data_IF_990721051674
#
_entry.id   IF_990721051674
#
_cell.length_a   1.000
_cell.length_b   1.000
_cell.length_c   1.000
_cell.angle_alpha   90.00
_cell.angle_beta   90.00
_cell.angle_gamma   90.00
#
_symmetry.space_group_name_H-M   'P 1'
#
loop_
_entity.id
_entity.type
_entity.pdbx_description
1 polymer ?
#
# COMPACT_ATOMS: atom_id res chain seq x y z
N UNK A 1 11.87 -15.18 15.57
CA UNK A 1 11.49 -14.18 14.31
C UNK A 1 11.93 -13.32 14.32
N UNK A 2 12.73 -12.31 13.11
CA UNK A 2 13.38 -11.65 13.04
C UNK A 2 13.12 -10.49 12.41
N UNK A 3 13.63 -9.56 12.70
CA UNK A 3 13.22 -8.02 11.80
C UNK A 3 14.04 -7.76 10.44
N UNK A 4 14.51 -9.09 9.98
CA UNK A 4 15.13 -9.50 8.98
C UNK A 4 14.03 -9.38 7.91
N UNK A 5 12.92 -10.18 8.22
CA UNK A 5 11.81 -10.20 7.23
C UNK A 5 11.35 -8.35 6.89
N UNK A 6 11.48 -7.79 8.10
CA UNK A 6 11.29 -6.07 7.59
C UNK A 6 12.17 -5.47 6.76
N UNK A 7 13.83 -5.58 6.69
CA UNK A 7 14.70 -5.45 6.10
C UNK A 7 14.24 -5.68 4.91
N UNK A 8 14.17 -6.92 4.69
CA UNK A 8 13.68 -7.40 3.34
C UNK A 8 12.92 -7.07 2.57
N UNK A 9 11.35 -6.37 3.46
CA UNK A 9 10.25 -6.15 2.90
C UNK A 9 10.83 -4.60 2.18
N UNK A 10 11.78 -3.85 3.12
CA UNK A 10 12.12 -2.70 3.08
C UNK A 10 13.06 -2.64 1.58
N UNK A 11 14.01 -3.78 1.60
CA UNK A 11 15.17 -3.30 0.68
C UNK A 11 14.24 -3.38 -0.87
N UNK A 12 13.43 -4.92 -0.92
CA UNK A 12 12.53 -5.05 -2.16
C UNK A 12 12.18 -3.97 -1.92
N UNK A 13 11.17 -3.58 -1.50
CA UNK A 13 10.15 -2.15 -2.22
C UNK A 13 10.91 -0.57 -2.53
N UNK A 14 12.15 -0.48 -1.74
CA UNK A 14 12.95 0.42 -2.24
C UNK A 14 13.65 0.31 -3.79
N UNK A 15 13.84 -1.26 -4.36
CA UNK A 15 14.31 -1.42 -5.30
C UNK A 15 12.86 -1.44 -6.72
N UNK A 16 10.87 -2.35 -5.90
CA UNK A 16 10.19 -1.88 -6.87
C UNK A 16 10.03 -0.32 -7.06
N UNK A 17 10.02 0.67 -5.98
CA UNK A 17 10.10 2.16 -6.22
C UNK A 17 11.06 2.64 -7.03
N UNK A 18 11.94 2.14 -7.16
CA UNK A 18 13.13 3.01 -8.28
C UNK A 18 14.11 3.53 -6.98
N UNK A 19 14.08 3.31 -5.92
CA UNK A 19 14.58 4.05 -4.87
C UNK A 19 16.10 3.40 -5.07
N UNK A 20 17.08 4.46 -5.99
CA UNK A 20 18.32 3.47 -5.58
C UNK A 20 19.66 4.12 -5.26
N UNK A 21 19.69 5.53 -4.98
CA UNK A 21 20.12 5.79 -4.19
C UNK A 21 20.21 6.23 -2.62
N UNK A 22 21.12 5.86 -2.05
CA UNK A 22 21.12 5.20 -0.40
C UNK A 22 21.69 5.93 0.30
N UNK A 23 22.30 6.61 1.20
CA UNK A 23 23.04 7.76 1.84
C UNK A 23 23.04 6.86 3.34
N UNK A 24 23.98 6.00 4.01
CA UNK A 24 24.07 5.30 4.90
C UNK A 24 24.73 6.06 6.15
N UNK A 25 24.49 6.34 7.20
CA UNK A 25 25.33 6.62 8.52
C UNK A 25 25.62 5.37 9.24
N UNK A 26 26.54 4.06 9.09
CA UNK A 26 26.80 3.08 9.83
C UNK A 26 26.54 2.90 11.13
N UNK A 27 25.86 1.68 11.81
CA UNK A 27 25.80 1.81 13.14
C UNK A 27 25.26 0.11 13.64
N UNK A 28 25.52 -0.36 14.83
CA UNK A 28 25.26 -1.42 15.40
C UNK A 28 23.63 -2.14 14.89
N UNK A 29 22.55 -0.97 15.32
CA UNK A 29 21.58 -1.49 14.61
C UNK A 29 21.18 -1.61 13.41
N UNK A 30 21.84 -1.11 12.09
CA UNK A 30 21.34 -0.89 11.22
C UNK A 30 22.37 -1.85 9.95
N UNK A 31 23.17 -2.73 10.34
CA UNK A 31 24.26 -3.40 9.80
C UNK A 31 23.54 -3.96 9.11
N UNK A 32 22.49 -5.29 9.46
CA UNK A 32 21.72 -5.93 8.28
C UNK A 32 20.90 -5.05 7.60
N UNK A 33 20.89 -4.09 7.62
CA UNK A 33 20.08 -3.23 6.34
C UNK A 33 21.17 -2.58 5.29
N UNK A 34 21.70 -2.34 5.97
CA UNK A 34 23.22 -1.55 5.10
C UNK A 34 24.00 -2.59 4.17
N UNK A 35 24.08 -3.23 4.92
CA UNK A 35 24.73 -4.84 4.50
C UNK A 35 23.72 -5.39 2.98
N UNK A 36 22.41 -5.85 3.54
CA UNK A 36 21.60 -6.01 1.99
C UNK A 36 21.49 -4.99 0.96
N UNK A 37 21.59 -3.16 1.13
CA UNK A 37 21.71 -2.51 0.39
C UNK A 37 23.24 -2.70 -0.60
N UNK A 38 24.51 -2.60 0.26
CA UNK A 38 25.48 -2.66 -0.56
C UNK A 38 25.61 -3.83 -0.98
N UNK A 39 25.22 -4.50 -0.53
CA UNK A 39 25.19 -6.27 -1.54
C UNK A 39 24.46 -6.34 -2.85
N UNK A 40 23.32 -5.47 -3.24
CA UNK A 40 22.83 -5.37 -4.17
C UNK A 40 23.50 -4.61 -5.59
N UNK A 41 23.58 -4.83 -6.63
CA UNK A 41 24.15 -3.81 -7.25
C UNK A 41 23.28 -2.63 -8.07
N UNK A 42 21.66 -3.17 -7.53
CA UNK A 42 20.76 -1.99 -7.98
C UNK A 42 21.15 -0.39 -6.80
N UNK A 43 21.57 -0.98 -5.90
CA UNK A 43 21.60 0.15 -5.22
C UNK A 43 22.80 1.30 -5.69
N UNK A 44 23.36 2.39 -5.22
CA UNK A 44 24.45 3.42 -5.14
C UNK A 44 24.74 3.54 -3.75
N UNK A 45 25.06 3.04 -3.24
CA UNK A 45 25.33 3.83 -1.78
C UNK A 45 26.33 4.50 -1.71
N UNK A 46 26.00 5.71 -0.68
CA UNK A 46 27.05 6.70 -0.11
C UNK A 46 27.32 6.76 1.50
N UNK A 47 28.50 6.52 1.80
CA UNK A 47 28.64 6.27 3.34
C UNK A 47 29.02 7.75 4.24
N UNK A 48 27.81 8.11 4.86
CA UNK A 48 28.31 9.76 5.61
C UNK A 48 28.18 9.40 6.92
N UNK A 49 29.00 9.09 8.01
CA UNK A 49 29.09 8.91 9.10
C UNK A 49 28.30 9.75 10.07
N UNK A 50 28.81 11.26 9.89
CA UNK A 50 28.05 12.24 10.53
C UNK A 50 26.52 12.13 10.07
N UNK A 51 25.66 11.61 11.08
CA UNK A 51 24.36 11.81 10.30
C UNK A 51 23.33 12.97 10.07
N UNK A 52 23.61 14.27 10.33
CA UNK A 52 23.45 15.82 10.29
C UNK A 52 23.88 15.77 9.01
N UNK A 53 25.52 15.97 8.23
CA UNK A 53 25.65 15.87 7.34
C UNK A 53 25.62 15.25 6.42
N UNK A 54 25.03 14.40 6.56
CA UNK A 54 24.05 12.89 5.89
C UNK A 54 22.64 13.50 5.04
N UNK A 55 21.82 13.83 5.93
CA UNK A 55 20.88 14.72 5.40
C UNK A 55 21.13 15.64 4.76
N UNK A 56 22.30 16.62 4.83
CA UNK A 56 22.39 17.89 3.44
C UNK A 56 23.14 17.48 2.17
N UNK A 57 24.00 15.65 2.64
CA UNK A 57 24.51 15.49 1.21
C UNK A 57 23.30 14.67 0.32
N UNK A 58 22.41 14.02 1.47
CA UNK A 58 21.39 13.72 0.56
C UNK A 58 19.94 14.58 -0.16
N UNK A 59 20.17 15.69 0.35
CA UNK A 59 19.44 17.00 -0.12
C UNK A 59 20.33 17.13 -1.88
N UNK A 60 21.70 17.37 -1.19
CA UNK A 60 22.59 17.91 -2.60
C UNK A 60 22.18 16.68 -3.71
N UNK A 61 21.96 15.68 -3.30
CA UNK A 61 22.15 14.39 -4.46
C UNK A 61 20.48 14.29 -5.07
N UNK A 62 19.46 14.60 -4.01
CA UNK A 62 18.35 14.87 -4.63
C UNK A 62 18.24 15.61 -5.72
N UNK A 63 18.85 17.10 -5.58
CA UNK A 63 18.85 17.91 -6.50
C UNK A 63 19.82 18.14 -7.63
N UNK A 64 20.75 16.91 -7.70
CA UNK A 64 21.74 16.67 -8.76
C UNK A 64 20.83 15.38 -9.56
N UNK A 65 20.27 14.72 -9.20
CA UNK A 65 19.61 13.54 -10.20
C UNK A 65 17.80 13.82 -9.73
N UNK A 66 17.36 14.41 -9.47
CA UNK A 66 16.20 14.59 -9.41
C UNK A 66 15.25 13.69 -8.74
N UNK A 67 15.86 12.71 -7.81
CA UNK A 67 15.44 10.93 -7.71
C UNK A 67 15.08 11.32 -5.97
N UNK A 68 14.35 10.68 -5.14
CA UNK A 68 14.12 10.21 -3.59
C UNK A 68 15.37 9.49 -3.66
N UNK A 69 15.23 9.73 -2.45
CA UNK A 69 16.70 9.59 -1.57
C UNK A 69 16.34 8.59 -0.75
N UNK A 70 16.83 7.30 -0.35
CA UNK A 70 16.45 6.88 0.84
C UNK A 70 17.96 7.19 2.11
N UNK A 71 18.15 7.31 3.11
CA UNK A 71 18.78 7.20 4.19
C UNK A 71 18.56 6.52 5.23
N UNK A 72 20.01 5.74 6.24
CA UNK A 72 19.54 4.73 7.27
C UNK A 72 20.58 5.54 8.01
N UNK A 73 20.54 5.18 9.57
CA UNK A 73 20.55 5.48 10.92
C UNK A 73 20.53 4.11 11.41
N UNK A 74 21.49 4.45 12.76
CA UNK A 74 21.13 3.32 14.02
C UNK A 74 20.37 3.82 15.04
N UNK A 75 20.25 3.69 16.21
CA UNK A 75 18.94 3.99 16.77
C UNK A 75 19.81 5.37 17.58
N UNK A 76 18.45 5.41 18.37
CA UNK A 76 18.96 6.85 19.46
C UNK A 76 19.34 8.18 19.01
N UNK A 77 20.20 8.70 19.33
CA UNK A 77 20.72 10.57 19.42
C UNK A 77 21.07 10.09 17.25
N UNK A 78 21.17 9.24 17.07
CA UNK A 78 21.61 9.20 15.54
C UNK A 78 20.19 9.94 14.34
N UNK A 79 18.91 9.63 15.22
CA UNK A 79 17.43 9.72 14.37
C UNK A 79 17.62 11.36 14.68
N UNK A 80 18.27 11.96 15.92
CA UNK A 80 18.27 13.10 16.42
C UNK A 80 18.83 14.09 15.66
N UNK A 81 19.88 13.77 14.83
CA UNK A 81 20.78 13.94 14.32
C UNK A 81 20.00 14.37 12.83
N UNK A 82 19.58 13.78 12.55
CA UNK A 82 18.83 13.68 11.12
C UNK A 82 17.86 15.48 11.08
N UNK A 83 17.19 15.91 12.43
CA UNK A 83 16.32 16.60 12.93
C UNK A 83 16.70 18.06 11.76
N UNK A 84 17.81 18.42 11.99
CA UNK A 84 17.75 19.75 11.37
C UNK A 84 18.17 19.78 9.75
N UNK A 85 18.38 18.81 8.91
CA UNK A 85 18.74 18.01 7.72
C UNK A 85 17.37 17.87 7.13
N UNK A 86 16.17 17.29 8.10
CA UNK A 86 15.17 17.02 7.55
C UNK A 86 14.18 17.97 7.88
N UNK A 87 14.32 19.20 8.53
CA UNK A 87 13.84 20.22 8.61
C UNK A 87 14.51 21.03 7.59
N UNK A 88 15.01 21.16 6.77
CA UNK A 88 15.46 21.96 5.35
C UNK A 88 14.95 20.88 4.12
N UNK A 89 15.00 19.85 4.61
CA UNK A 89 14.37 19.00 3.28
C UNK A 89 12.81 19.22 3.59
N UNK A 90 12.33 19.21 4.53
CA UNK A 90 10.62 19.73 4.36
C UNK A 90 10.04 20.89 4.15
N UNK A 91 10.79 21.86 4.12
CA UNK A 91 10.87 23.52 3.46
C UNK A 91 11.18 23.31 2.13
N UNK A 92 12.31 22.68 1.61
CA UNK A 92 12.38 22.67 0.21
C UNK A 92 11.62 21.71 -0.48
N UNK A 93 11.13 20.68 0.50
CA UNK A 93 9.98 19.76 -0.51
C UNK A 93 10.91 18.60 -1.43
N UNK A 94 12.17 17.95 -0.18
CA UNK A 94 12.74 17.27 -0.92
C UNK A 94 12.71 15.69 -0.68
N UNK A 95 12.02 14.57 -1.44
CA UNK A 95 11.59 13.56 -0.86
C UNK A 95 12.86 12.60 -0.61
N UNK A 96 12.98 12.50 0.88
CA UNK A 96 13.88 11.74 1.48
C UNK A 96 13.51 11.12 2.86
N UNK A 97 13.27 9.63 2.17
CA UNK A 97 12.95 8.81 3.31
C UNK A 97 14.10 8.33 4.02
N UNK A 98 13.81 8.41 5.16
CA UNK A 98 14.71 8.30 6.58
C UNK A 98 14.18 7.44 7.04
N UNK A 99 14.80 5.76 6.96
CA UNK A 99 15.09 4.81 7.60
C UNK A 99 15.60 4.46 8.90
N UNK A 100 15.30 4.55 10.44
CA UNK A 100 15.78 5.11 11.32
C UNK A 100 15.25 3.55 11.98
N UNK A 101 16.46 3.10 12.89
CA UNK A 101 16.32 1.83 13.56
C UNK A 101 16.00 2.59 15.06
N UNK A 102 15.35 1.74 15.73
CA UNK A 102 15.10 1.97 16.94
C UNK A 102 14.70 0.49 17.98
N UNK A 103 15.43 0.95 19.46
CA UNK A 103 14.84 -0.30 20.53
C UNK A 103 13.35 -0.46 20.44
N UNK A 104 12.98 -1.30 21.09
CA UNK A 104 11.29 -1.85 21.14
C UNK A 104 10.77 -0.88 21.61
N UNK A 105 9.48 -0.19 21.60
CA UNK A 105 8.84 0.73 22.54
C UNK A 105 8.82 0.29 23.88
N UNK A 106 8.56 -0.65 24.08
CA UNK A 106 8.34 -0.75 25.59
C UNK A 106 9.89 -0.38 26.38
N UNK A 107 10.70 -0.67 25.84
CA UNK A 107 12.22 0.13 26.63
C UNK A 107 12.27 1.55 26.39
N UNK A 108 11.28 2.45 25.84
CA UNK A 108 11.26 4.08 26.14
C UNK A 108 10.71 4.25 27.44
N UNK A 109 11.51 5.67 27.83
CA UNK A 109 11.46 5.68 29.34
C UNK A 109 11.98 4.68 30.45
N UNK A 110 12.21 3.49 29.73
CA UNK A 110 12.61 2.29 31.26
C UNK A 110 14.41 2.59 31.44
N UNK A 111 14.67 3.37 31.48
CA UNK A 111 16.73 3.86 31.66
C UNK A 111 17.46 3.51 30.55
N UNK A 112 16.39 2.38 29.74
CA UNK A 112 17.01 1.15 28.45
C UNK A 112 17.97 2.28 27.82
N UNK A 113 19.32 1.42 27.66
CA UNK A 113 20.47 2.22 27.45
C UNK A 113 20.09 2.41 25.46
N UNK A 114 19.91 3.46 24.92
CA UNK A 114 19.92 3.80 23.76
C UNK A 114 18.21 3.84 22.98
N UNK A 115 17.48 3.68 23.91
CA UNK A 115 15.56 3.76 23.95
C UNK A 115 15.33 5.59 24.45
N UNK A 116 15.63 5.92 23.56
CA UNK A 116 14.55 7.60 23.54
C UNK A 116 13.47 7.58 22.41
N UNK A 117 12.56 8.26 22.75
CA UNK A 117 11.72 8.40 22.06
C UNK A 117 11.78 8.91 20.33
N UNK A 118 12.13 8.16 19.61
CA UNK A 118 12.93 8.97 18.13
C UNK A 118 11.63 8.93 17.02
N UNK A 119 10.14 8.06 17.44
CA UNK A 119 9.43 8.15 16.52
C UNK A 119 8.88 9.58 16.13
N UNK A 120 8.97 10.54 17.85
CA UNK A 120 8.21 12.06 17.94
C UNK A 120 8.89 12.95 17.18
N UNK A 121 8.93 13.42 15.99
CA UNK A 121 9.64 14.22 15.45
C UNK A 121 8.86 15.57 15.64
N UNK A 122 9.95 16.68 15.52
CA UNK A 122 8.82 18.11 15.47
C UNK A 122 7.63 17.76 14.16
N UNK A 123 7.15 18.32 14.21
CA UNK A 123 5.68 18.59 12.96
C UNK A 123 6.63 18.91 11.32
N UNK A 124 7.11 19.86 11.61
CA UNK A 124 7.90 20.61 10.06
C UNK A 124 9.10 19.84 10.37
N UNK A 125 9.33 18.60 10.18
CA UNK A 125 10.75 17.71 10.25
C UNK A 125 10.55 16.87 8.89
N UNK A 126 9.32 15.89 9.25
CA UNK A 126 8.58 14.98 8.26
C UNK A 126 7.20 15.19 7.58
N UNK A 127 6.94 14.83 6.73
CA UNK A 127 5.43 14.81 6.62
C UNK A 127 4.55 14.04 7.00
N UNK A 128 5.08 12.57 8.02
CA UNK A 128 4.57 11.64 8.64
C UNK A 128 5.63 10.68 8.94
N UNK A 129 5.29 10.15 10.15
CA UNK A 129 6.35 9.29 10.84
C UNK A 129 5.29 8.05 10.44
N UNK A 130 5.97 6.89 10.15
CA UNK A 130 5.52 4.96 10.03
C UNK A 130 6.57 4.26 10.95
N UNK A 131 6.39 3.21 11.58
CA UNK A 131 6.96 1.83 12.77
C UNK A 131 6.26 1.08 11.66
N UNK A 132 7.16 -0.38 11.33
CA UNK A 132 6.61 -1.11 11.46
C UNK A 132 6.80 -2.01 12.28
N UNK A 133 5.55 -3.40 12.25
CA UNK A 133 5.66 -4.21 13.12
C UNK A 133 6.86 -5.04 13.40
N UNK A 134 6.70 -5.87 14.72
CA UNK A 134 7.66 -7.00 14.33
C UNK A 134 6.67 -7.81 13.75
N UNK A 135 7.39 -8.61 12.63
CA UNK A 135 6.87 -9.69 12.02
C UNK A 135 6.60 -10.87 12.74
N UNK A 136 5.89 -11.49 13.33
CA UNK A 136 5.43 -12.60 13.84
C UNK A 136 4.86 -13.87 13.10
N UNK A 137 3.58 -13.09 12.17
CA UNK A 137 2.94 -13.82 11.74
C UNK A 137 2.27 -13.14 9.90
N UNK A 138 1.79 -14.01 9.50
CA UNK A 138 1.66 -13.65 8.04
C UNK A 138 0.97 -11.80 7.67
N UNK A 139 0.29 -12.04 8.91
CA UNK A 139 -0.61 -10.48 8.97
C UNK A 139 0.05 -9.32 9.71
N UNK A 140 1.47 -9.42 10.22
CA UNK A 140 2.34 -8.54 10.41
C UNK A 140 3.18 -8.48 9.54
N UNK A 141 3.32 -9.72 8.48
CA UNK A 141 4.03 -9.56 7.37
C UNK A 141 3.41 -8.43 6.02
N UNK A 142 1.86 -8.72 6.06
CA UNK A 142 0.94 -8.31 5.40
C UNK A 142 0.78 -6.72 5.76
N UNK A 143 0.99 -6.52 7.19
CA UNK A 143 1.11 -5.20 7.68
C UNK A 143 2.27 -4.17 7.45
N UNK A 144 3.68 -4.95 7.27
CA UNK A 144 4.82 -4.29 7.10
C UNK A 144 5.04 -4.37 5.70
N UNK A 145 4.36 -5.01 4.73
CA UNK A 145 4.23 -4.61 3.04
C UNK A 145 3.60 -2.94 3.35
N UNK A 146 2.38 -3.31 3.59
CA UNK A 146 1.54 -2.35 3.89
C UNK A 146 1.88 -0.85 4.07
N UNK A 147 2.24 -0.57 5.07
CA UNK A 147 2.86 0.80 5.95
C UNK A 147 4.32 1.00 5.28
N UNK A 148 5.14 -0.04 4.66
CA UNK A 148 6.60 0.13 4.04
C UNK A 148 6.14 1.08 2.47
N UNK A 149 4.77 0.59 2.03
CA UNK A 149 4.51 1.30 0.55
C UNK A 149 3.99 2.86 0.63
N UNK A 150 3.16 2.87 1.73
CA UNK A 150 2.24 4.01 2.39
C UNK A 150 4.05 5.08 2.86
N UNK A 151 4.78 4.66 3.56
CA UNK A 151 5.82 5.67 3.74
C UNK A 151 6.61 5.82 2.03
N UNK A 152 6.70 4.86 1.32
CA UNK A 152 7.39 5.43 0.31
C UNK A 152 7.13 6.22 -0.59
N UNK A 153 5.23 5.91 -0.80
CA UNK A 153 4.00 6.69 -1.47
C UNK A 153 3.90 8.24 -1.17
N UNK A 154 4.37 7.92 0.01
CA UNK A 154 3.81 9.33 0.84
C UNK A 154 4.86 10.65 0.44
N UNK A 155 5.83 10.17 -0.02
CA UNK A 155 7.62 10.74 -0.19
C UNK A 155 7.18 12.23 -1.30
N UNK A 156 5.84 11.72 -1.88
CA UNK A 156 5.18 12.17 -3.46
C UNK A 156 4.01 12.84 -3.05
N UNK A 157 3.38 12.29 -2.31
CA UNK A 157 1.55 12.26 -1.90
C UNK A 157 1.45 14.12 -1.61
N UNK A 158 0.26 14.77 -2.37
CA UNK A 158 0.04 16.24 -2.00
C UNK A 158 1.26 17.13 -1.84
N UNK A 159 2.45 17.10 -2.69
CA UNK A 159 3.30 17.15 -2.47
C UNK A 159 4.77 16.33 -1.78
N UNK A 160 5.99 16.71 -2.73
CA UNK A 160 7.32 16.65 -1.92
C UNK A 160 7.71 16.46 -0.74
N UNK A 161 8.14 15.39 0.02
CA UNK A 161 8.50 15.92 1.19
C UNK A 161 9.36 14.69 2.55
N UNK A 162 9.99 14.86 3.21
CA UNK A 162 10.87 13.83 3.86
C UNK A 162 9.56 13.08 4.19
N UNK A 163 9.94 11.88 4.72
CA UNK A 163 9.27 10.44 5.60
C UNK A 163 9.87 9.98 6.66
N UNK A 164 9.67 9.68 7.38
CA UNK A 164 10.56 8.60 8.66
C UNK A 164 10.13 7.46 8.54
N UNK A 165 10.60 5.73 8.30
CA UNK A 165 10.35 4.66 8.19
C UNK A 165 11.15 4.38 9.78
N UNK A 166 10.74 3.80 10.36
CA UNK A 166 11.16 3.26 11.79
C UNK A 166 10.86 1.77 11.98
N UNK A 167 11.45 1.25 12.12
CA UNK A 167 11.89 -0.27 11.72
C UNK A 167 12.91 -0.67 13.70
N UNK A 168 11.64 -0.97 14.44
CA UNK A 168 11.83 -1.43 15.75
C UNK A 168 13.12 -2.88 15.57
N UNK A 169 14.26 -2.46 16.43
CA UNK A 169 15.30 -3.16 16.32
C UNK A 169 14.90 -4.32 17.43
N UNK A 170 15.38 -5.95 16.95
CA UNK A 170 16.17 -6.91 18.43
C UNK A 170 17.36 -7.42 18.07
N UNK A 171 17.62 -8.16 18.94
CA UNK A 171 18.67 -9.22 18.92
C UNK A 171 18.45 -10.06 18.49
N UNK A 172 19.10 -10.56 16.99
CA UNK A 172 18.89 -11.56 16.61
C UNK A 172 20.31 -12.33 15.86
N UNK A 173 20.28 -13.41 15.40
CA UNK A 173 20.86 -14.26 14.67
C UNK A 173 21.05 -13.79 13.10
N UNK A 174 21.75 -13.51 12.35
CA UNK A 174 21.97 -13.45 11.20
C UNK A 174 21.50 -15.08 10.24
N UNK A 175 20.43 -14.65 9.61
CA UNK A 175 20.25 -15.89 8.87
C UNK A 175 19.81 -15.97 7.29
N UNK A 176 19.98 -16.37 6.44
CA UNK A 176 19.92 -15.79 5.21
C UNK A 176 18.22 -15.72 4.85
N UNK A 177 17.81 -15.26 4.43
CA UNK A 177 16.50 -14.28 4.41
C UNK A 177 15.88 -15.08 3.07
N UNK A 178 14.63 -15.98 3.41
CA UNK A 178 13.96 -15.94 2.10
C UNK A 178 13.03 -15.19 1.48
N UNK A 179 13.50 -14.79 0.08
CA UNK A 179 13.40 -13.84 -0.61
C UNK A 179 12.02 -14.19 -1.10
N UNK A 180 10.52 -13.16 -0.06
CA UNK A 180 9.38 -13.87 -0.39
C UNK A 180 9.11 -12.51 -1.60
N UNK A 181 8.24 -12.54 -2.14
CA UNK A 181 7.27 -11.23 -3.46
C UNK A 181 7.07 -10.54 -2.58
N UNK A 182 7.26 -9.39 -2.49
CA UNK A 182 6.51 -7.98 -1.82
C UNK A 182 5.59 -7.76 -2.61
N UNK A 183 4.66 -7.46 -1.94
CA UNK A 183 3.18 -6.64 -2.94
C UNK A 183 3.73 -5.12 -2.81
N UNK A 184 3.56 -4.90 -3.97
CA UNK A 184 4.05 -3.50 -4.71
C UNK A 184 2.99 -2.87 -4.94
N UNK A 185 2.63 -1.59 -3.83
CA UNK A 185 1.50 -0.49 -3.89
C UNK A 185 1.74 0.65 -4.96
N UNK A 186 1.38 1.22 -6.25
CA UNK A 186 1.73 2.26 -7.25
C UNK A 186 0.42 3.04 -7.06
N UNK A 187 0.67 4.30 -6.98
CA UNK A 187 0.20 5.46 -7.26
C UNK A 187 -0.42 6.01 -8.47
N UNK A 188 -1.25 6.13 -9.39
CA UNK A 188 -1.54 6.62 -10.96
C UNK A 188 -2.81 7.64 -10.40
N UNK A 189 -2.24 8.92 -11.27
CA UNK A 189 -3.17 10.22 -11.24
C UNK A 189 -3.62 10.13 -12.48
N UNK A 190 -4.01 9.05 -13.18
CA UNK A 190 -4.44 8.77 -14.53
C UNK A 190 -4.23 7.52 -15.14
N UNK A 191 -5.51 7.43 -15.45
CA UNK A 191 -5.85 5.62 -15.86
C UNK A 191 -5.35 6.16 -17.94
N UNK A 192 -4.50 4.42 -18.07
CA UNK A 192 -3.91 4.61 -19.13
C UNK A 192 -3.51 3.07 -19.44
N UNK A 193 -4.06 2.20 -18.60
CA UNK A 193 -4.03 0.90 -18.77
C UNK A 193 -5.24 0.19 -19.39
N UNK A 194 -5.83 0.45 -20.10
CA UNK A 194 -7.29 -0.28 -20.80
C UNK A 194 -6.65 -2.05 -21.15
N UNK A 195 -5.92 -2.09 -21.68
CA UNK A 195 -5.14 -3.54 -22.38
C UNK A 195 -5.27 -4.58 -20.99
N UNK A 196 -4.94 -3.93 -19.85
CA UNK A 196 -4.80 -4.88 -18.31
C UNK A 196 -6.08 -5.13 -18.06
N UNK A 197 -7.57 -5.02 -18.73
CA UNK A 197 -8.71 -4.88 -18.49
C UNK A 197 -9.45 -6.00 -19.45
N UNK A 198 -8.53 -6.11 -20.37
CA UNK A 198 -9.16 -6.75 -21.75
C UNK A 198 -9.12 -8.29 -21.17
N UNK A 199 -10.35 -8.82 -21.05
CA UNK A 199 -10.68 -10.46 -21.10
C UNK A 199 -10.61 -10.51 -19.46
N UNK A 200 -10.75 -9.53 -18.99
CA UNK A 200 -10.99 -9.95 -17.53
C UNK A 200 -11.89 -9.94 -16.72
N UNK A 201 -12.76 -10.38 -15.43
CA UNK A 201 -13.57 -11.02 -14.65
C UNK A 201 -13.20 -10.01 -13.63
N UNK A 202 -14.28 -8.27 -13.66
CA UNK A 202 -13.89 -7.21 -13.09
C UNK A 202 -15.26 -7.19 -12.05
N UNK A 203 -14.96 -7.28 -10.94
CA UNK A 203 -15.91 -6.65 -9.85
C UNK A 203 -15.48 -5.26 -8.80
N UNK A 204 -16.63 -4.41 -9.15
CA UNK A 204 -16.82 -3.36 -8.54
C UNK A 204 -17.40 -3.21 -7.36
N UNK A 205 -16.22 -2.61 -6.38
CA UNK A 205 -17.20 -3.07 -4.76
C UNK A 205 -17.36 -1.74 -4.94
N UNK A 206 -18.44 -1.41 -4.47
CA UNK A 206 -18.99 -0.07 -3.87
C UNK A 206 -19.39 -0.18 -2.51
N UNK A 207 -18.67 0.86 -1.42
CA UNK A 207 -18.79 1.12 -0.38
C UNK A 207 -19.26 2.43 0.11
N UNK A 208 -19.78 2.75 1.61
CA UNK A 208 -20.22 3.98 1.75
C UNK A 208 -20.03 5.01 0.88
N UNK A 209 -21.50 5.51 0.17
CA UNK A 209 -21.53 7.20 -0.91
C UNK A 209 -22.49 7.42 -0.57
N UNK A 210 -22.60 9.01 -1.08
CA UNK A 210 -23.85 9.41 -1.22
C UNK A 210 -24.61 9.60 -2.78
N UNK A 211 -25.73 9.15 -2.38
CA UNK A 211 -26.00 9.28 -4.02
C UNK A 211 -25.20 9.68 -5.33
N UNK A 212 -25.15 8.79 -6.10
CA UNK A 212 -24.24 9.03 -6.96
C UNK A 212 -25.11 9.91 -8.49
N UNK A 213 -24.56 11.25 -9.18
CA UNK A 213 -25.15 11.72 -9.84
C UNK A 213 -25.48 10.91 -10.80
N UNK A 214 -26.10 11.35 -12.15
CA UNK A 214 -26.43 10.88 -13.31
C UNK A 214 -25.28 10.62 -14.17
N UNK A 215 -24.55 11.67 -14.21
CA UNK A 215 -22.94 11.04 -15.28
C UNK A 215 -22.08 10.35 -14.85
N UNK A 216 -21.85 9.97 -13.45
CA UNK A 216 -20.91 8.97 -12.43
C UNK A 216 -21.45 8.07 -12.71
N UNK A 217 -23.01 8.02 -12.94
CA UNK A 217 -23.90 6.34 -12.98
C UNK A 217 -23.70 6.06 -14.30
N UNK A 218 -23.62 7.05 -15.72
CA UNK A 218 -23.59 6.67 -16.46
C UNK A 218 -22.59 6.06 -16.89
N UNK A 219 -21.18 6.83 -16.75
CA UNK A 219 -19.63 6.27 -16.38
C UNK A 219 -19.68 4.55 -16.01
N UNK A 220 -19.72 4.80 -15.10
CA UNK A 220 -19.89 3.04 -14.35
C UNK A 220 -21.08 2.45 -15.68
N UNK A 221 -21.96 2.71 -15.79
CA UNK A 221 -22.90 1.69 -16.67
C UNK A 221 -22.21 1.42 -18.25
N UNK A 222 -21.66 2.52 -18.48
CA UNK A 222 -20.84 2.18 -20.22
C UNK A 222 -19.60 1.58 -19.28
N UNK A 223 -19.08 1.44 -18.47
CA UNK A 223 -17.81 0.86 -17.94
C UNK A 223 -18.64 -0.69 -18.38
N UNK A 224 -19.44 -0.89 -17.39
CA UNK A 224 -19.89 -2.75 -17.32
C UNK A 224 -20.93 -3.15 -18.17
N UNK A 225 -20.73 -2.24 -19.65
CA UNK A 225 -21.54 -2.44 -20.61
C UNK A 225 -20.80 -3.00 -21.35
N UNK A 226 -19.17 -2.59 -21.25
CA UNK A 226 -18.13 -2.64 -22.05
C UNK A 226 -17.04 -3.83 -21.58
N UNK A 227 -17.36 -4.23 -20.20
CA UNK A 227 -16.41 -5.51 -19.62
C UNK A 227 -17.15 -6.26 -19.18
N UNK A 228 -16.47 -7.65 -18.66
CA UNK A 228 -16.94 -8.97 -17.96
C UNK A 228 -17.39 -8.58 -16.31
N UNK A 229 -18.34 -7.45 -16.37
CA UNK A 229 -18.17 -6.51 -14.56
C UNK A 229 -19.29 -6.93 -14.31
N UNK A 230 -19.24 -7.33 -12.82
CA UNK A 230 -20.16 -6.65 -11.76
C UNK A 230 -20.24 -5.81 -10.82
N UNK A 231 -21.03 -4.96 -10.02
CA UNK A 231 -20.75 -4.71 -9.11
C UNK A 231 -21.41 -5.20 -8.06
N UNK A 232 -20.61 -5.43 -6.77
CA UNK A 232 -21.17 -5.61 -5.52
C UNK A 232 -21.52 -4.34 -4.46
N UNK A 233 -22.47 -4.52 -4.58
CA UNK A 233 -23.44 -3.31 -3.65
C UNK A 233 -23.88 -3.92 -2.14
N UNK A 234 -24.05 -2.70 -0.92
CA UNK A 234 -25.02 -3.09 -0.04
C UNK A 234 -25.87 -1.58 0.54
N UNK A 235 -26.49 -1.59 1.54
CA UNK A 235 -27.11 -0.29 1.73
C UNK A 235 -26.73 0.86 2.16
N UNK A 236 -25.21 0.95 2.41
CA UNK A 236 -24.68 1.98 2.03
C UNK A 236 -24.00 2.19 1.13
N UNK A 237 -24.06 1.74 -0.56
CA UNK A 237 -23.81 2.72 -1.44
C UNK A 237 -24.17 3.25 -2.05
N UNK A 238 -25.25 3.38 -2.36
CA UNK A 238 -26.45 4.26 -2.61
C UNK A 238 -26.04 3.69 -4.30
N UNK A 239 -25.76 3.19 -4.71
CA UNK A 239 -25.83 2.56 -6.49
C UNK A 239 -26.83 1.44 -7.18
N UNK A 240 -27.58 1.95 -7.42
CA UNK A 240 -28.20 1.17 -8.11
C UNK A 240 -28.68 1.21 -9.74
N UNK A 241 -28.03 -0.01 -10.37
CA UNK A 241 -27.85 -0.29 -11.78
C UNK A 241 -28.28 -1.56 -12.01
N UNK A 242 -28.52 -2.48 -13.37
CA UNK A 242 -28.99 -3.63 -13.47
C UNK A 242 -27.39 -4.44 -13.55
N UNK A 243 -25.90 -3.65 -13.61
CA UNK A 243 -24.94 -4.70 -13.06
C UNK A 243 -24.82 -5.41 -11.27
N UNK A 244 -25.67 -4.66 -10.55
CA UNK A 244 -25.14 -4.42 -9.50
C UNK A 244 -25.99 -5.68 -8.59
N UNK A 245 -25.43 -6.53 -7.54
CA UNK A 245 -25.64 -7.56 -7.05
C UNK A 245 -25.41 -7.17 -5.24
N UNK A 246 -26.43 -8.06 -4.40
CA UNK A 246 -26.34 -7.80 -3.20
C UNK A 246 -25.88 -9.31 -2.94
N UNK A 247 -24.86 -10.09 -2.59
CA UNK A 247 -24.05 -11.25 -2.25
C UNK A 247 -23.75 -11.65 -0.96
N UNK A 248 -24.49 -10.47 0.27
CA UNK A 248 -24.25 -11.24 1.10
C UNK A 248 -24.93 -12.37 1.90
N UNK A 249 -26.14 -12.24 1.76
CA UNK A 249 -26.49 -13.31 1.99
C UNK A 249 -26.42 -14.65 1.28
N UNK A 250 -25.91 -14.86 -0.11
CA UNK A 250 -24.76 -16.03 -0.55
C UNK A 250 -23.49 -16.57 0.27
N UNK A 251 -22.69 -14.85 0.72
CA UNK A 251 -21.49 -15.49 1.50
C UNK A 251 -21.67 -15.77 2.56
N UNK A 252 -22.80 -15.12 3.33
CA UNK A 252 -23.19 -15.65 4.74
C UNK A 252 -23.89 -16.91 4.98
N UNK A 253 -23.74 -18.03 3.68
CA UNK A 253 -23.75 -19.84 4.09
C UNK A 253 -22.61 -20.30 3.76
N UNK A 254 -21.45 -19.27 3.82
CA UNK A 254 -20.36 -20.38 3.73
C UNK A 254 -20.13 -20.98 2.72
N UNK A 255 -20.31 -20.52 1.07
CA UNK A 255 -20.00 -21.35 0.03
C UNK A 255 -18.72 -21.79 0.04
N UNK A 256 -18.61 -23.43 -0.73
CA UNK A 256 -17.72 -24.01 -1.05
C UNK A 256 -16.32 -23.21 -1.33
N UNK A 257 -15.15 -23.65 -1.37
CA UNK A 257 -13.79 -22.89 -2.05
C UNK A 257 -14.34 -23.05 -3.45
N UNK A 258 -14.14 -24.44 -4.27
CA UNK A 258 -14.57 -24.57 -5.33
C UNK A 258 -15.74 -23.48 -6.12
N UNK A 259 -16.93 -23.18 -5.41
CA UNK A 259 -17.67 -22.57 -5.91
C UNK A 259 -17.52 -21.26 -5.79
N UNK A 260 -16.72 -20.50 -5.00
CA UNK A 260 -15.75 -19.04 -4.78
C UNK A 260 -14.98 -18.93 -5.70
N UNK A 261 -14.21 -19.61 -5.86
CA UNK A 261 -13.39 -19.73 -6.91
C UNK A 261 -13.93 -19.20 -8.19
N UNK A 262 -15.18 -19.81 -8.91
CA UNK A 262 -15.39 -19.46 -9.95
C UNK A 262 -16.06 -17.72 -9.96
N UNK A 263 -16.51 -17.23 -8.52
CA UNK A 263 -16.80 -15.90 -8.60
C UNK A 263 -15.85 -15.11 -8.08
N UNK A 264 -14.46 -15.67 -8.03
CA UNK A 264 -13.68 -14.27 -7.86
C UNK A 264 -13.28 -13.96 -9.02
N UNK A 265 -13.16 -12.56 -8.85
CA UNK A 265 -12.83 -11.58 -9.87
C UNK A 265 -11.11 -11.65 -9.51
N UNK A 266 -10.52 -11.15 -11.68
CA UNK A 266 -8.98 -11.10 -11.67
C UNK A 266 -8.93 -9.68 -11.09
N UNK A 267 -10.02 -8.64 -11.42
CA UNK A 267 -9.34 -7.16 -10.87
C UNK A 267 -10.39 -7.12 -9.50
N UNK A 268 -10.13 -6.75 -8.44
CA UNK A 268 -11.55 -5.96 -7.94
C UNK A 268 -11.04 -4.18 -7.99
N UNK A 269 -11.73 -3.74 -8.48
CA UNK A 269 -11.90 -2.10 -8.10
C UNK A 269 -13.06 -1.38 -6.71
N UNK A 270 -12.21 -1.18 -5.84
CA UNK A 270 -13.05 -0.50 -4.70
C UNK A 270 -13.59 0.96 -4.95
N UNK A 271 -14.70 1.56 -4.84
CA UNK A 271 -14.84 2.64 -4.64
C UNK A 271 -15.62 3.37 -3.57
N UNK A 272 -15.88 4.56 -2.90
CA UNK A 272 -16.68 4.89 -2.01
C UNK A 272 -15.98 4.15 -0.43
N UNK A 273 -16.81 4.48 0.43
CA UNK A 273 -15.87 4.21 1.79
C UNK A 273 -16.18 2.63 2.25
N UNK A 274 -16.33 2.51 3.88
CA UNK A 274 -16.17 1.05 4.18
C UNK A 274 -17.96 0.37 3.32
N UNK A 275 -17.99 -0.81 3.11
CA UNK A 275 -18.93 -1.72 2.76
C UNK A 275 -19.66 -2.11 3.66
N UNK A 276 -19.21 -2.33 5.45
CA UNK A 276 -20.14 -2.60 6.27
C UNK A 276 -20.57 -4.43 5.92
N UNK A 277 -19.78 -4.97 5.55
CA UNK A 277 -20.03 -6.36 5.12
C UNK A 277 -19.37 -7.62 4.86
N UNK A 278 -19.79 -7.98 6.33
CA UNK A 278 -18.71 -8.79 6.90
C UNK A 278 -18.68 -10.00 5.80
N UNK A 279 -19.51 -10.67 6.02
CA UNK A 279 -19.12 -12.29 5.07
C UNK A 279 -18.14 -11.82 3.70
N UNK A 280 -18.36 -10.42 3.14
CA UNK A 280 -17.88 -10.25 2.05
C UNK A 280 -15.99 -10.13 2.35
N UNK A 281 -15.91 -9.27 3.59
CA UNK A 281 -14.86 -9.58 4.11
C UNK A 281 -13.70 -10.75 4.35
N UNK A 282 -14.56 -10.75 5.10
CA UNK A 282 -13.93 -12.38 5.41
C UNK A 282 -13.66 -13.44 4.14
N UNK A 283 -14.29 -13.16 3.26
CA UNK A 283 -14.10 -14.11 2.12
C UNK A 283 -13.25 -13.19 1.37
N UNK A 284 -13.08 -12.69 0.95
CA UNK A 284 -12.12 -11.99 -0.27
C UNK A 284 -10.53 -11.56 0.97
N UNK A 285 -10.71 -11.19 1.77
CA UNK A 285 -9.33 -11.08 2.64
C UNK A 285 -8.52 -12.06 2.99
N UNK A 286 -9.44 -13.73 2.48
CA UNK A 286 -8.22 -14.96 2.60
C UNK A 286 -7.37 -14.80 1.52
N UNK A 287 -5.90 -15.31 1.87
CA UNK A 287 -4.92 -15.46 1.35
C UNK A 287 -4.42 -16.07 -0.01
N UNK A 288 -5.16 -17.33 0.09
CA UNK A 288 -5.48 -18.23 -0.86
C UNK A 288 -6.30 -17.87 -2.10
N UNK A 289 -6.89 -17.06 -2.25
CA UNK A 289 -7.39 -15.74 -3.35
C UNK A 289 -6.91 -14.82 -3.76
N UNK A 290 -6.23 -14.92 -5.01
CA UNK A 290 -5.84 -14.33 -5.91
C UNK A 290 -6.15 -13.34 -6.61
N UNK A 291 -6.32 -12.19 -6.72
CA UNK A 291 -6.75 -11.02 -7.75
C UNK A 291 -6.27 -9.56 -7.27
N UNK A 292 -6.30 -8.88 -8.40
CA UNK A 292 -5.57 -7.54 -7.91
C UNK A 292 -6.69 -6.28 -7.32
N UNK A 293 -6.09 -5.71 -6.02
CA UNK A 293 -7.01 -4.98 -6.29
C UNK A 293 -6.44 -3.39 -6.55
N UNK A 294 -7.70 -2.97 -7.24
CA UNK A 294 -7.16 -0.75 -7.32
C UNK A 294 -8.46 -0.48 -6.60
N UNK A 295 -7.62 0.43 -5.99
CA UNK A 295 -8.99 1.55 -5.44
C UNK A 295 -8.65 2.75 -5.69
N UNK A 296 -9.95 3.22 -6.37
CA UNK A 296 -10.23 4.96 -7.02
C UNK A 296 -10.84 5.78 -5.54
N UNK A 297 -9.82 6.28 -5.20
CA UNK A 297 -10.65 7.49 -4.75
C UNK A 297 -9.51 8.88 -4.68
N UNK A 298 -10.25 10.20 -4.73
CA UNK A 298 -9.60 11.19 -4.57
C UNK A 298 -8.15 12.19 -3.79
N UNK A 299 -8.31 11.19 -2.79
CA UNK A 299 -7.57 11.60 -1.47
C UNK A 299 -5.81 10.76 -2.07
N UNK A 300 -6.31 9.91 -2.96
CA UNK A 300 -4.94 8.98 -2.78
C UNK A 300 -4.55 8.48 -2.04
N UNK A 301 -5.10 8.45 -0.92
CA UNK A 301 -4.81 7.24 0.52
C UNK A 301 -4.61 5.93 0.13
N UNK A 302 -3.61 5.04 0.75
CA UNK A 302 -3.45 3.60 1.06
C UNK A 302 -4.85 3.24 2.12
N UNK A 303 -5.83 2.38 1.18
CA UNK A 303 -6.87 1.74 1.70
C UNK A 303 -6.64 0.38 1.55
N UNK A 304 -6.22 -0.89 2.06
CA UNK A 304 -5.32 -2.02 1.44
C UNK A 304 -6.50 -3.25 2.83
N UNK A 305 -8.14 -2.77 2.61
CA UNK A 305 -8.98 -3.61 3.51
C UNK A 305 -9.27 -5.30 3.18
N UNK A 306 -8.55 -5.73 1.94
CA UNK A 306 -8.17 -7.05 1.66
C UNK A 306 -6.95 -7.64 1.50
N UNK A 307 -5.79 -6.78 2.13
CA UNK A 307 -4.65 -7.37 2.01
C UNK A 307 -4.52 -7.72 0.80
N UNK A 308 -4.76 -6.78 -0.64
CA UNK A 308 -4.21 -7.56 -2.23
C UNK A 308 -4.10 -5.93 -3.16
N UNK A 309 -4.25 -4.70 -2.09
CA UNK A 309 -3.95 -3.57 -2.90
C UNK A 309 -2.65 -3.85 -4.13
N UNK A 310 -2.99 -3.44 -5.10
CA UNK A 310 -1.79 -3.26 -6.10
C UNK A 310 -1.98 -1.60 -6.76
N UNK A 311 -2.63 -1.08 -6.62
CA UNK A 311 -3.06 -0.13 -7.37
C UNK A 311 -4.12 1.51 -6.50
N UNK A 312 -3.36 2.73 -6.38
CA UNK A 312 -4.48 3.39 -6.49
C UNK A 312 -4.48 4.35 -7.15
N UNK A 313 -5.57 4.90 -7.79
CA UNK A 313 -6.04 5.47 -8.72
C UNK A 313 -6.50 6.76 -8.06
N UNK A 314 -5.78 8.02 -8.18
CA UNK A 314 -5.82 9.55 -7.63
C UNK A 314 -6.89 10.06 -8.37
N UNK A 315 -7.84 9.69 -8.18
CA UNK A 315 -8.72 10.42 -9.33
C UNK A 315 -10.40 10.54 -8.99
N UNK A 316 -11.25 11.14 -9.71
CA UNK A 316 -12.38 11.55 -10.00
C UNK A 316 -13.15 9.94 -10.03
N UNK A 317 -13.93 9.46 -9.39
CA UNK A 317 -14.89 7.98 -9.68
C UNK A 317 -15.22 8.16 -11.30
N UNK A 318 -15.93 9.08 -11.77
CA UNK A 318 -16.23 9.13 -13.04
C UNK A 318 -15.18 9.42 -14.56
N UNK A 319 -14.22 10.00 -13.96
CA UNK A 319 -12.79 10.31 -14.95
C UNK A 319 -12.17 9.26 -15.08
N UNK A 320 -12.43 8.24 -13.95
CA UNK A 320 -11.86 6.84 -13.84
C UNK A 320 -12.55 5.94 -15.02
N UNK A 321 -13.86 5.96 -14.51
CA UNK A 321 -14.53 4.66 -15.54
C UNK A 321 -14.83 5.52 -16.96
N UNK A 322 -14.40 6.74 -17.45
CA UNK A 322 -15.11 7.57 -19.00
C UNK A 322 -13.85 6.91 -19.44
N UNK A 323 -12.51 6.81 -18.34
CA UNK A 323 -11.11 6.68 -19.28
C UNK A 323 -10.86 5.24 -19.46
N UNK A 324 -11.90 4.31 -18.59
CA UNK A 324 -11.49 2.87 -18.97
C UNK A 324 -12.68 2.03 -19.93
N UNK A 325 -13.45 2.87 -20.53
CA UNK A 325 -14.43 2.31 -21.75
C UNK A 325 -13.78 1.88 -22.48
N UNK A 326 -14.12 0.17 -22.98
CA UNK A 326 -13.52 -0.61 -24.13
C UNK A 326 -14.27 -0.66 -25.04
N UNK A 327 -14.35 -1.60 -25.94
CA UNK A 327 -15.26 -1.65 -27.62
C UNK A 327 -15.60 -3.47 -26.80
N UNK A 328 -14.90 -3.76 -26.24
CA UNK A 328 -15.62 -5.68 -26.27
C UNK A 328 -16.47 -5.71 -24.45
N UNK A 329 -17.46 -6.56 -25.16
CA UNK A 329 -18.48 -7.05 -24.12
C UNK A 329 -18.44 -8.45 -23.86
N UNK A 330 -18.61 -9.00 -22.14
CA UNK A 330 -18.98 -10.24 -22.06
C UNK A 330 -19.57 -10.27 -20.40
N UNK A 331 -20.41 -11.04 -20.14
CA UNK A 331 -21.47 -10.73 -19.17
C UNK A 331 -21.40 -12.18 -18.31
N UNK A 332 -20.73 -13.26 -18.57
CA UNK A 332 -20.54 -13.98 -17.90
C UNK A 332 -20.27 -13.97 -16.57
N UNK A 333 -19.62 -13.03 -16.14
CA UNK A 333 -19.36 -12.95 -14.37
C UNK A 333 -20.34 -12.17 -13.80
N UNK A 334 -21.51 -11.68 -14.30
CA UNK A 334 -22.49 -11.14 -13.57
C UNK A 334 -23.15 -11.90 -13.84
N UNK A 335 -23.70 -12.77 -14.95
CA UNK A 335 -24.21 -14.03 -14.85
C UNK A 335 -24.52 -14.91 -14.15
N UNK A 336 -22.99 -15.31 -13.41
CA UNK A 336 -22.38 -16.05 -12.55
C UNK A 336 -22.93 -15.56 -11.16
N UNK A 337 -23.01 -14.62 -10.97
CA UNK A 337 -23.30 -13.95 -9.81
C UNK A 337 -24.54 -13.64 -9.41
N UNK A 338 -25.61 -13.24 -10.74
CA UNK A 338 -26.82 -13.25 -10.11
C UNK A 338 -27.27 -14.58 -10.26
N UNK A 339 -27.04 -15.49 -11.01
CA UNK A 339 -27.52 -17.54 -10.76
C UNK A 339 -27.61 -17.45 -8.73
N UNK A 340 -26.41 -16.79 -8.11
CA UNK A 340 -26.21 -17.53 -6.84
C UNK A 340 -26.84 -16.68 -6.40
N UNK A 341 -27.09 -15.12 -6.37
CA UNK A 341 -28.27 -14.56 -5.68
C UNK A 341 -29.70 -14.46 -5.64
N UNK A 342 -30.00 -14.79 -6.93
CA UNK A 342 -31.38 -15.26 -7.22
C UNK A 342 -32.07 -16.41 -6.65
N UNK A 343 -31.09 -17.47 -6.85
CA UNK A 343 -31.47 -18.85 -6.51
C UNK A 343 -31.86 -18.97 -5.04
N UNK A 344 -31.47 -17.95 -4.24
CA UNK A 344 -31.52 -17.86 -2.55
C UNK A 344 -32.37 -17.27 -2.15
N UNK A 345 -32.91 -16.37 -3.25
CA UNK A 345 -34.56 -15.46 -2.93
C UNK A 345 -35.64 -16.26 -3.05
N UNK A 346 -35.70 -17.70 -4.15
CA UNK A 346 -36.52 -18.45 -4.26
C UNK A 346 -36.95 -19.36 -3.17
N UNK A 347 -36.00 -20.06 -2.65
CA UNK A 347 -36.23 -20.54 -1.28
C UNK A 347 -36.35 -20.03 0.58
N UNK A 348 -36.70 -18.81 0.35
CA UNK A 348 -37.66 -18.35 1.21
C UNK A 348 -39.22 -18.02 0.83
#
# INVERSE_FOLDING_TARGET
MNNIENISIVVALLKNHNIRYIVTSPGGTNIALVSALQNDSFFKCFSVVDERSAVYFAIGLHLQTGESIAMSCTSAQATRNYIPGLTEAYYKQVPILAITMSKLPRFTYQSYMQAPNQISLPVDCVKKSYTLPIVQDTSDYLESCRVSNEAILELTHNGKGPVQLNIPWQDFEISPVDRHIQKTIKRYTSFNEQDKLKGKKIMIVAGEHRPYDKETLEAINAFCRTHDCVIYTNHLSNLHTEYAINGNLFLSTNPLDDELKKLLPDILISIGGQTGDYPFYLTFSKTQYLFEHWSINESGNVVDTYDKLTAIYQMDIKDFFLSAVSSSSSHMFLDSWMEKTLSLIHIS
#
